data_IF_794629635625
#
_entry.id   IF_794629635625
#
_cell.length_a   1.000
_cell.length_b   1.000
_cell.length_c   1.000
_cell.angle_alpha   90.00
_cell.angle_beta   90.00
_cell.angle_gamma   90.00
#
_symmetry.space_group_name_H-M   'P 1'
#
loop_
_entity.id
_entity.type
_entity.pdbx_description
1 polymer ?
#
# COMPACT_ATOMS: atom_id res chain seq x y z
N UNK A 1 -3.50 -2.93 -6.56
CA UNK A 1 -2.34 -3.53 -6.22
C UNK A 1 -1.94 -3.68 -4.24
N UNK A 2 -1.57 -4.98 -3.94
CA UNK A 2 -0.95 -5.02 -3.06
C UNK A 2 0.22 -4.89 -2.73
N UNK A 3 0.58 -4.20 -1.43
CA UNK A 3 2.03 -3.70 -0.58
C UNK A 3 2.61 -5.10 -0.87
N UNK A 4 4.33 -5.01 -1.50
CA UNK A 4 5.10 -5.83 -0.78
C UNK A 4 6.19 -5.83 0.62
N UNK A 5 6.49 -6.39 0.90
CA UNK A 5 7.56 -5.88 2.27
C UNK A 5 8.88 -5.37 1.49
N UNK A 6 9.24 -4.68 2.30
CA UNK A 6 10.64 -3.99 1.92
C UNK A 6 9.88 -2.61 1.28
N UNK A 7 8.83 -2.37 0.66
CA UNK A 7 8.47 -1.55 -0.48
C UNK A 7 8.38 -0.12 0.48
N UNK A 8 8.44 0.60 0.32
CA UNK A 8 8.06 2.06 1.30
C UNK A 8 7.35 3.18 0.29
N UNK A 9 6.29 3.25 1.30
CA UNK A 9 5.30 4.19 0.66
C UNK A 9 5.13 5.75 1.30
N UNK A 10 5.08 6.74 0.18
CA UNK A 10 5.06 7.90 0.61
C UNK A 10 6.28 8.52 0.82
N UNK A 11 7.23 7.56 0.77
CA UNK A 11 8.74 7.84 1.27
C UNK A 11 8.62 8.09 2.75
N UNK A 12 7.96 7.52 3.13
CA UNK A 12 7.94 7.61 4.73
C UNK A 12 7.69 6.18 5.98
N UNK A 13 6.72 5.24 5.07
CA UNK A 13 6.82 3.89 6.06
C UNK A 13 7.32 2.29 5.04
N UNK A 14 8.19 2.14 5.67
CA UNK A 14 8.58 0.87 5.14
C UNK A 14 7.85 -0.72 5.57
N UNK A 15 7.14 -1.19 4.75
CA UNK A 15 6.44 -2.31 4.66
C UNK A 15 7.46 -3.69 5.40
N UNK A 16 7.39 -4.17 6.72
CA UNK A 16 8.08 -5.00 7.61
C UNK A 16 7.76 -6.28 6.91
N UNK A 17 6.27 -6.47 7.36
CA UNK A 17 5.45 -7.96 7.45
C UNK A 17 4.21 -7.49 7.14
N UNK A 18 3.26 -8.22 6.63
CA UNK A 18 1.70 -8.57 6.98
C UNK A 18 1.37 -9.20 8.57
N UNK A 19 0.68 -8.61 8.88
CA UNK A 19 -0.15 -8.89 10.74
C UNK A 19 -1.55 -9.49 10.66
N UNK A 20 -1.95 -9.10 9.54
CA UNK A 20 -3.71 -9.03 9.49
C UNK A 20 -4.76 -9.20 7.98
N UNK A 21 -5.11 -9.56 8.12
CA UNK A 21 -6.33 -9.70 6.42
C UNK A 21 -7.51 -9.99 7.08
N UNK A 22 -8.10 -9.43 6.66
CA UNK A 22 -9.61 -9.55 6.44
C UNK A 22 -10.23 -9.21 4.97
N UNK A 23 -11.92 -9.72 4.73
CA UNK A 23 -12.30 -10.02 3.37
C UNK A 23 -12.09 -8.33 2.64
N UNK A 24 -11.73 -7.35 2.77
CA UNK A 24 -11.74 -5.88 1.89
C UNK A 24 -10.31 -5.40 2.70
N UNK A 25 -9.44 -5.90 3.39
CA UNK A 25 -8.04 -5.20 3.71
C UNK A 25 -7.29 -5.88 3.96
N UNK A 26 -6.23 -5.43 4.41
CA UNK A 26 -4.42 -6.34 4.99
C UNK A 26 -4.15 -5.60 5.62
N UNK A 27 -3.86 -5.61 7.09
CA UNK A 27 -2.93 -5.02 7.37
C UNK A 27 -1.17 -5.34 7.57
N UNK A 28 -0.50 -4.41 7.60
CA UNK A 28 0.64 -4.51 7.49
C UNK A 28 1.68 -3.91 8.77
N UNK A 29 2.52 -4.79 9.64
CA UNK A 29 3.79 -3.73 9.95
C UNK A 29 4.70 -2.93 9.21
N UNK A 30 4.63 -1.44 9.65
CA UNK A 30 5.35 -0.54 9.06
C UNK A 30 6.15 0.15 9.78
N UNK A 31 7.48 0.55 9.12
CA UNK A 31 8.22 1.43 10.38
C UNK A 31 8.16 2.44 9.62
N UNK A 32 7.84 3.89 10.17
CA UNK A 32 8.06 4.98 9.95
C UNK A 32 9.48 5.47 9.60
N UNK A 33 10.09 5.68 8.90
CA UNK A 33 11.67 5.85 9.22
C UNK A 33 11.92 7.19 9.59
N UNK A 34 11.34 8.25 9.48
CA UNK A 34 11.46 9.52 9.71
C UNK A 34 11.30 9.52 11.76
N UNK A 35 10.17 8.61 12.17
CA UNK A 35 9.89 8.27 13.65
C UNK A 35 10.52 7.26 14.10
N UNK A 36 11.52 6.51 13.40
CA UNK A 36 11.79 5.06 13.87
C UNK A 36 10.77 4.48 15.08
N UNK A 37 9.64 4.50 14.57
CA UNK A 37 8.32 4.02 15.17
C UNK A 37 7.61 2.69 14.33
N UNK A 38 6.97 1.63 14.85
CA UNK A 38 6.58 0.48 14.02
C UNK A 38 5.03 1.26 14.26
N UNK A 39 4.35 0.93 13.31
CA UNK A 39 3.13 1.13 12.84
C UNK A 39 2.63 0.47 11.97
N UNK A 40 0.87 0.29 12.30
CA UNK A 40 -0.01 -0.42 11.37
C UNK A 40 -0.64 -0.02 10.34
N UNK A 41 -0.20 0.00 9.31
CA UNK A 41 -0.90 0.65 8.03
C UNK A 41 -2.00 -0.74 7.45
N UNK A 42 -3.26 0.10 7.26
CA UNK A 42 -4.43 -0.87 6.59
C UNK A 42 -4.62 -0.34 5.19
N UNK A 43 -4.19 -1.29 4.54
CA UNK A 43 -4.62 -1.17 3.34
C UNK A 43 -5.81 -1.44 2.54
N UNK A 44 -6.67 -1.10 2.08
CA UNK A 44 -8.40 -1.36 1.84
C UNK A 44 -8.64 -1.39 0.06
N UNK A 45 -8.73 -3.07 -0.07
CA UNK A 45 -9.20 -3.32 -1.29
C UNK A 45 -10.30 -2.65 -1.77
N UNK A 46 -10.10 -1.97 -2.94
CA UNK A 46 -11.62 -1.17 -3.65
C UNK A 46 -11.69 -1.94 -4.57
N UNK A 47 -12.98 -2.77 -4.15
CA UNK A 47 -13.54 -3.56 -5.43
C UNK A 47 -13.95 -2.56 -6.76
N UNK A 48 -12.87 -1.64 -7.57
CA UNK A 48 -13.51 -0.82 -8.57
C UNK A 48 -12.00 -0.48 -9.21
N UNK A 49 -12.47 -0.85 -10.39
CA UNK A 49 -11.77 -0.98 -11.66
C UNK A 49 -11.16 0.67 -12.11
N UNK A 50 -10.11 0.89 -11.50
CA UNK A 50 -9.43 1.98 -12.75
C UNK A 50 -8.59 1.50 -13.24
N UNK A 51 -9.06 0.81 -14.52
CA UNK A 51 -7.49 0.70 -15.77
C UNK A 51 -7.52 2.28 -16.13
N UNK A 52 -5.85 2.47 -15.84
CA UNK A 52 -5.44 3.64 -16.52
C UNK A 52 -5.78 3.78 -17.85
N UNK A 53 -6.69 4.41 -18.43
CA UNK A 53 -7.19 4.28 -19.54
C UNK A 53 -5.89 5.20 -19.88
N UNK A 54 -5.00 4.37 -20.91
CA UNK A 54 -4.50 5.59 -21.97
C UNK A 54 -5.05 6.20 -22.18
N UNK A 55 -4.55 7.56 -22.10
CA UNK A 55 -4.91 9.04 -22.88
C UNK A 55 -4.15 8.86 -24.22
N UNK A 56 -4.80 8.13 -25.45
CA UNK A 56 -4.78 8.22 -26.46
C UNK A 56 -4.63 9.64 -26.96
N UNK A 57 -3.81 10.23 -27.69
CA UNK A 57 -3.85 11.82 -28.04
C UNK A 57 -3.73 11.45 -29.44
N UNK A 58 -4.82 11.61 -30.19
CA UNK A 58 -4.75 11.25 -31.58
C UNK A 58 -4.41 12.51 -32.23
N UNK A 59 -3.09 13.00 -32.73
CA UNK A 59 -2.72 14.07 -34.02
C UNK A 59 -3.61 13.95 -34.97
#
# INVERSE_FOLDING_TARGET
MQSRVGEIIDSKYEILKQIGQGGMSIVYLAMDIRLNKQWALKEIRKKGQVKKDEIIINS
#
